data_IF_732973054473
#
_entry.id   IF_732973054473
#
_cell.length_a   1.000
_cell.length_b   1.000
_cell.length_c   1.000
_cell.angle_alpha   90.00
_cell.angle_beta   90.00
_cell.angle_gamma   90.00
#
_symmetry.space_group_name_H-M   'P 1'
#
loop_
_entity.id
_entity.type
_entity.pdbx_description
1 polymer ?
#
# COMPACT_ATOMS: atom_id res chain seq x y z
N UNK A 1 13.69 14.80 26.42
CA UNK A 1 14.24 13.80 27.85
C UNK A 1 13.44 13.10 28.53
N UNK A 2 13.79 12.71 29.86
CA UNK A 2 12.97 11.53 30.15
C UNK A 2 12.44 12.20 31.41
N UNK A 3 11.19 11.92 32.00
CA UNK A 3 10.86 12.14 33.30
C UNK A 3 10.11 10.73 34.13
N UNK A 4 10.03 10.57 35.52
CA UNK A 4 9.94 9.37 36.21
C UNK A 4 8.52 9.44 36.75
N UNK A 5 7.71 8.27 36.87
CA UNK A 5 6.45 8.48 37.84
C UNK A 5 5.49 9.04 37.38
N UNK A 6 4.95 8.61 36.40
CA UNK A 6 5.19 7.64 35.60
C UNK A 6 6.37 7.73 34.29
N UNK A 7 6.97 6.97 33.89
CA UNK A 7 7.92 7.05 33.06
C UNK A 7 7.60 7.47 31.46
N UNK A 8 7.91 8.61 30.88
CA UNK A 8 7.68 9.44 30.16
C UNK A 8 9.07 9.76 29.03
N UNK A 9 8.77 9.90 27.85
CA UNK A 9 9.78 10.73 26.77
C UNK A 9 8.61 11.82 26.63
N UNK A 10 9.98 12.85 26.75
CA UNK A 10 9.16 14.46 26.51
C UNK A 10 10.51 14.99 25.22
N UNK A 11 9.45 15.21 24.09
CA UNK A 11 10.27 16.15 23.10
C UNK A 11 9.68 17.84 23.00
N UNK A 12 10.13 18.30 23.06
CA UNK A 12 9.95 19.49 22.67
C UNK A 12 10.09 20.13 21.07
N UNK A 13 9.28 20.42 20.67
CA UNK A 13 9.63 20.86 19.02
C UNK A 13 9.13 22.42 19.05
N UNK A 14 10.19 23.27 19.30
CA UNK A 14 10.59 24.66 18.90
C UNK A 14 10.22 25.13 17.57
N UNK A 15 9.92 26.82 17.91
CA UNK A 15 9.38 27.27 16.73
C UNK A 15 8.31 26.65 16.28
N UNK A 16 7.27 25.91 16.97
CA UNK A 16 6.22 25.22 16.93
C UNK A 16 4.72 25.87 17.16
N UNK A 17 3.72 25.73 16.43
CA UNK A 17 2.63 26.01 17.36
C UNK A 17 1.47 24.60 16.92
N UNK A 18 0.61 23.96 17.87
CA UNK A 18 -0.12 23.49 17.52
C UNK A 18 -1.63 23.92 17.11
N UNK A 19 -2.63 23.47 16.62
CA UNK A 19 -3.83 23.85 16.11
C UNK A 19 -4.15 23.83 17.73
N UNK A 20 -5.48 24.43 17.60
CA UNK A 20 -6.58 24.45 18.66
C UNK A 20 -7.49 22.68 18.56
N UNK A 21 -7.51 23.03 16.84
CA UNK A 21 -8.59 21.26 16.70
C UNK A 21 -7.41 20.61 16.61
N UNK A 22 -6.15 20.12 16.68
CA UNK A 22 -5.26 18.92 16.86
C UNK A 22 -5.77 17.91 17.83
N UNK A 23 -5.70 16.66 17.14
CA UNK A 23 -5.92 15.39 18.14
C UNK A 23 -5.18 15.63 19.26
N UNK A 24 -4.86 16.20 20.36
CA UNK A 24 -4.08 16.57 21.75
C UNK A 24 -3.92 15.41 22.16
N UNK A 25 -4.36 14.18 22.41
CA UNK A 25 -4.19 13.09 23.21
C UNK A 25 -4.60 12.13 22.16
N UNK A 26 -3.30 10.95 21.81
CA UNK A 26 -3.76 9.62 20.93
C UNK A 26 -3.36 8.37 22.16
N UNK A 27 -4.22 7.54 22.36
CA UNK A 27 -3.94 6.31 23.02
C UNK A 27 -3.63 5.48 22.04
N UNK A 28 -2.10 4.59 22.16
CA UNK A 28 -1.75 3.34 21.51
C UNK A 28 -1.63 2.21 22.35
N UNK A 29 -1.72 1.45 21.32
CA UNK A 29 -2.24 -0.19 21.91
C UNK A 29 -0.96 -0.96 21.44
N UNK A 30 0.01 -0.76 22.63
CA UNK A 30 1.38 -1.26 22.63
C UNK A 30 2.19 -1.37 23.63
N UNK A 31 2.92 -2.37 24.18
CA UNK A 31 3.56 -2.91 25.10
C UNK A 31 4.88 -1.88 25.45
N UNK A 32 5.03 -1.26 24.97
CA UNK A 32 6.28 -0.28 24.94
C UNK A 32 5.86 0.88 25.17
N UNK A 33 4.66 1.55 24.45
CA UNK A 33 4.03 3.11 24.57
C UNK A 33 2.63 3.03 24.70
N UNK A 34 1.78 3.44 25.59
CA UNK A 34 0.75 3.35 26.33
C UNK A 34 -0.46 4.73 25.79
N UNK A 35 0.45 5.89 25.56
CA UNK A 35 0.09 7.14 24.92
C UNK A 35 0.79 8.39 24.36
N UNK A 36 0.25 9.04 23.92
CA UNK A 36 1.15 9.95 23.06
C UNK A 36 -0.08 11.36 23.26
N UNK A 37 0.56 12.79 23.73
CA UNK A 37 0.26 13.31 23.86
C UNK A 37 1.23 14.66 24.00
N UNK A 38 -0.03 15.75 23.31
CA UNK A 38 1.02 17.12 22.79
C UNK A 38 0.02 17.63 22.77
N UNK A 39 0.70 19.52 23.50
CA UNK A 39 0.05 20.63 24.11
C UNK A 39 0.91 21.87 23.68
N UNK A 40 0.59 22.93 23.55
CA UNK A 40 1.47 24.51 23.06
C UNK A 40 2.06 24.51 24.62
N UNK A 41 3.16 24.17 25.08
CA UNK A 41 3.81 24.27 26.22
C UNK A 41 4.59 25.90 25.97
N UNK A 42 4.71 26.55 25.42
CA UNK A 42 4.76 28.18 25.60
C UNK A 42 4.53 29.10 24.17
N UNK A 43 4.70 30.61 23.92
CA UNK A 43 4.47 30.90 22.55
C UNK A 43 4.94 30.31 21.89
N UNK A 44 6.29 29.26 21.70
CA UNK A 44 6.82 28.62 20.33
C UNK A 44 7.61 27.13 20.89
N UNK A 45 6.98 26.99 21.64
CA UNK A 45 7.51 24.87 21.85
C UNK A 45 5.66 24.65 22.32
N UNK A 46 6.04 23.77 21.13
CA UNK A 46 5.08 22.39 21.35
C UNK A 46 5.47 20.94 21.74
N UNK A 47 5.31 21.03 23.39
CA UNK A 47 5.67 19.82 24.11
C UNK A 47 4.87 18.46 23.72
N UNK A 48 5.35 17.58 23.16
CA UNK A 48 5.10 15.83 22.90
C UNK A 48 5.72 14.90 24.30
N UNK A 49 4.15 14.65 24.87
CA UNK A 49 4.90 13.32 25.35
C UNK A 49 4.27 12.17 25.66
N UNK A 50 5.30 11.00 25.58
CA UNK A 50 4.84 10.08 25.45
C UNK A 50 5.37 9.04 26.79
N UNK A 51 4.14 8.07 27.15
CA UNK A 51 4.18 7.87 28.15
C UNK A 51 4.15 6.07 27.82
N UNK A 52 5.23 5.91 28.52
CA UNK A 52 5.90 4.74 28.27
C UNK A 52 6.67 3.63 28.94
N UNK A 53 6.68 2.44 28.96
CA UNK A 53 7.47 1.53 29.58
C UNK A 53 8.59 1.41 29.50
N UNK A 54 9.58 1.93 28.43
CA UNK A 54 10.64 1.78 28.41
C UNK A 54 12.13 2.77 28.63
N UNK A 55 12.91 2.70 29.32
CA UNK A 55 13.97 3.29 30.11
C UNK A 55 14.82 4.50 29.13
N UNK A 56 15.66 5.11 30.04
CA UNK A 56 16.66 6.16 29.43
C UNK A 56 17.45 5.88 27.99
N UNK A 57 17.59 4.45 27.88
CA UNK A 57 17.74 3.69 26.57
C UNK A 57 17.55 2.82 25.66
N UNK A 58 16.11 3.19 25.85
CA UNK A 58 15.04 2.63 25.19
C UNK A 58 14.61 3.29 23.92
N UNK A 59 14.82 4.39 23.52
CA UNK A 59 14.18 4.84 23.14
C UNK A 59 15.40 5.92 21.93
N UNK A 60 14.65 6.25 20.32
CA UNK A 60 15.21 7.07 19.92
C UNK A 60 14.85 8.01 18.84
N UNK A 61 15.08 9.48 18.72
CA UNK A 61 14.91 10.44 18.46
C UNK A 61 15.59 10.74 16.66
N UNK A 62 14.64 10.94 15.67
CA UNK A 62 15.61 11.36 14.20
C UNK A 62 14.51 11.98 13.77
N UNK A 63 15.60 12.79 12.81
CA UNK A 63 14.54 12.74 11.43
C UNK A 63 14.97 11.94 10.34
N UNK A 64 13.06 12.38 9.26
CA UNK A 64 13.57 11.75 8.32
C UNK A 64 13.68 13.07 7.25
N UNK A 65 15.01 12.80 6.35
CA UNK A 65 15.16 14.00 5.23
C UNK A 65 14.24 12.75 4.04
N UNK A 66 14.36 13.73 3.01
CA UNK A 66 13.30 13.68 1.66
C UNK A 66 12.13 13.91 1.19
N UNK A 67 11.28 14.83 2.31
CA UNK A 67 9.88 14.75 1.45
C UNK A 67 9.35 16.79 3.27
N UNK A 68 8.27 16.38 3.54
CA UNK A 68 7.86 16.97 4.81
C UNK A 68 8.61 16.83 5.56
N UNK A 69 9.40 17.42 6.60
CA UNK A 69 9.78 17.61 7.43
C UNK A 69 9.34 16.41 8.49
N UNK A 70 9.59 15.19 9.14
CA UNK A 70 9.20 14.20 10.08
C UNK A 70 10.18 14.26 10.79
N UNK A 71 9.75 14.03 12.14
CA UNK A 71 10.68 13.84 13.19
C UNK A 71 9.98 12.16 13.92
N UNK A 72 10.73 11.72 14.02
CA UNK A 72 10.29 9.80 14.36
C UNK A 72 10.81 9.51 15.91
N UNK A 73 10.26 8.51 16.67
CA UNK A 73 10.24 8.31 18.02
C UNK A 73 10.27 6.84 17.92
N UNK A 74 11.72 6.42 17.81
CA UNK A 74 10.99 4.56 17.83
C UNK A 74 11.39 4.53 19.89
N UNK A 75 10.50 3.74 19.98
CA UNK A 75 10.32 3.12 21.48
C UNK A 75 10.76 1.25 21.35
N UNK A 76 11.77 1.35 21.69
CA UNK A 76 12.37 -0.18 21.77
C UNK A 76 13.73 -0.25 22.41
N UNK A 77 14.56 -1.79 22.50
CA UNK A 77 16.04 -1.65 22.20
C UNK A 77 16.56 -2.34 20.47
N UNK A 78 16.87 -1.13 20.07
CA UNK A 78 17.97 -0.98 19.30
C UNK A 78 18.81 -2.35 19.52
N UNK A 79 19.47 -3.16 18.80
CA UNK A 79 20.30 -3.85 19.01
C UNK A 79 21.41 -3.04 18.80
N UNK A 80 22.36 -2.94 20.32
CA UNK A 80 23.47 -2.43 20.43
C UNK A 80 24.27 -3.58 19.24
N UNK A 81 24.85 -3.94 18.56
CA UNK A 81 25.81 -4.81 17.75
C UNK A 81 26.65 -4.94 18.20
N UNK A 82 26.92 -5.66 19.83
CA UNK A 82 28.40 -5.87 20.24
C UNK A 82 28.92 -7.17 20.32
N UNK A 83 29.91 -7.82 19.67
CA UNK A 83 30.66 -8.77 18.80
C UNK A 83 30.83 -9.34 20.72
N UNK A 84 30.50 -10.65 20.40
CA UNK A 84 30.75 -11.93 21.21
C UNK A 84 29.96 -12.10 23.09
N UNK A 85 28.99 -13.33 22.60
CA UNK A 85 28.76 -13.98 23.62
C UNK A 85 27.54 -14.73 23.20
N UNK A 86 27.76 -16.11 23.38
CA UNK A 86 26.81 -16.79 23.12
C UNK A 86 25.62 -17.34 24.41
N UNK A 87 24.70 -17.81 24.30
CA UNK A 87 23.93 -18.14 25.29
C UNK A 87 23.06 -19.40 24.42
N UNK A 88 22.93 -20.25 25.61
CA UNK A 88 22.33 -21.57 25.32
C UNK A 88 21.13 -21.80 24.32
N UNK A 89 20.70 -22.60 23.92
CA UNK A 89 19.90 -23.49 22.90
C UNK A 89 18.47 -23.72 24.49
N UNK A 90 17.20 -22.95 23.33
CA UNK A 90 15.93 -23.53 24.49
C UNK A 90 15.58 -24.98 24.67
N UNK A 91 14.84 -25.28 24.90
CA UNK A 91 14.45 -27.05 24.71
C UNK A 91 13.07 -26.87 23.81
N UNK A 92 12.96 -28.02 23.22
CA UNK A 92 12.04 -28.80 22.19
C UNK A 92 10.69 -28.85 23.09
N UNK A 93 8.99 -28.39 22.34
CA UNK A 93 7.78 -28.56 22.66
C UNK A 93 7.32 -29.99 22.40
N UNK A 94 7.12 -30.94 23.12
CA UNK A 94 6.42 -32.58 22.32
C UNK A 94 5.58 -32.58 21.26
N UNK A 95 6.36 -33.59 20.73
CA UNK A 95 5.59 -34.43 19.56
C UNK A 95 4.61 -35.22 20.22
N UNK A 96 3.43 -35.26 19.12
CA UNK A 96 2.77 -36.33 19.25
C UNK A 96 2.65 -37.49 18.08
N UNK A 97 2.76 -38.45 18.45
CA UNK A 97 2.70 -39.43 17.66
C UNK A 97 1.95 -40.26 16.54
N UNK A 98 1.83 -40.54 15.30
CA UNK A 98 0.78 -40.77 14.36
C UNK A 98 0.24 -42.31 14.56
N UNK A 99 -0.94 -42.52 14.49
CA UNK A 99 -1.59 -43.85 14.67
C UNK A 99 -2.14 -44.17 12.88
N UNK A 100 -2.48 -45.33 12.86
CA UNK A 100 -2.60 -45.89 11.43
C UNK A 100 -2.79 -47.41 11.27
N UNK A 101 -3.42 -48.06 10.29
CA UNK A 101 -4.59 -48.16 10.18
C UNK A 101 -5.53 -49.65 10.07
N UNK A 102 -6.97 -49.61 9.65
CA UNK A 102 -7.26 -50.36 9.68
C UNK A 102 -8.49 -50.71 8.37
N UNK A 103 -8.67 -51.93 7.83
CA UNK A 103 -9.57 -51.83 6.53
C UNK A 103 -9.72 -53.76 6.07
N UNK A 104 -11.16 -53.48 6.17
CA UNK A 104 -11.30 -54.05 4.65
C UNK A 104 -12.87 -53.77 4.07
N UNK A 105 -13.62 -53.85 2.81
CA UNK A 105 -13.50 -54.09 1.70
C UNK A 105 -14.98 -54.55 1.69
N UNK A 106 -15.24 -54.81 -0.29
CA UNK A 106 -16.08 -53.71 -0.54
C UNK A 106 -17.59 -54.82 -1.19
N UNK A 107 -19.16 -54.41 -2.08
CA UNK A 107 -18.46 -54.46 -3.46
C UNK A 107 -19.24 -53.08 -3.96
N UNK A 108 -19.06 -52.31 -5.49
CA UNK A 108 -18.88 -52.99 -6.54
C UNK A 108 -19.11 -51.80 -7.65
N UNK A 109 -19.13 -52.09 -9.29
CA UNK A 109 -19.45 -51.67 -10.45
C UNK A 109 -20.64 -51.30 -10.93
N UNK A 110 -21.49 -50.63 -11.77
CA UNK A 110 -21.18 -50.36 -13.02
C UNK A 110 -21.70 -48.60 -13.29
N UNK A 111 -21.30 -48.16 -14.63
CA UNK A 111 -22.19 -47.03 -14.89
C UNK A 111 -22.34 -47.61 -16.52
N UNK A 112 -22.57 -46.29 -17.84
CA UNK A 112 -23.00 -44.96 -17.51
C UNK A 112 -24.29 -45.30 -18.70
N UNK A 113 -25.42 -43.73 -18.95
CA UNK A 113 -25.40 -43.24 -20.21
C UNK A 113 -26.57 -42.07 -19.83
N UNK A 114 -25.75 -40.89 -20.18
CA UNK A 114 -26.13 -39.48 -21.44
C UNK A 114 -27.65 -39.07 -21.48
N UNK A 115 -27.96 -37.58 -21.79
CA UNK A 115 -28.86 -36.94 -23.15
C UNK A 115 -29.81 -36.17 -22.07
N UNK A 116 -29.70 -35.48 -22.51
CA UNK A 116 -30.56 -33.79 -22.94
C UNK A 116 -32.08 -33.53 -23.01
N UNK A 117 -32.40 -32.58 -21.72
CA UNK A 117 -32.98 -31.34 -23.09
C UNK A 117 -33.84 -30.22 -22.33
N UNK A 118 -33.83 -29.02 -22.84
CA UNK A 118 -34.60 -28.21 -22.64
C UNK A 118 -34.08 -26.80 -21.50
N UNK A 119 -33.65 -26.10 -21.48
CA UNK A 119 -34.47 -24.32 -21.92
C UNK A 119 -35.75 -23.73 -20.57
N UNK A 120 -34.85 -22.57 -20.87
CA UNK A 120 -35.62 -21.54 -20.61
C UNK A 120 -34.55 -20.08 -20.69
N UNK A 121 -33.99 -19.04 -21.38
CA UNK A 121 -34.13 -17.95 -21.49
C UNK A 121 -33.88 -16.67 -20.88
N UNK A 122 -32.76 -15.69 -20.91
CA UNK A 122 -33.27 -14.68 -20.92
C UNK A 122 -32.55 -13.68 -19.89
N UNK A 123 -30.82 -13.31 -20.66
CA UNK A 123 -31.26 -12.07 -20.95
C UNK A 123 -29.53 -11.62 -21.21
N UNK A 124 -29.36 -11.65 -22.56
CA UNK A 124 -28.64 -11.19 -23.48
C UNK A 124 -27.65 -9.39 -23.12
N UNK A 125 -26.56 -9.30 -22.12
CA UNK A 125 -25.39 -8.41 -22.26
C UNK A 125 -24.35 -9.34 -22.95
N UNK A 126 -24.21 -10.09 -23.62
CA UNK A 126 -23.21 -10.38 -24.23
C UNK A 126 -22.25 -8.98 -25.08
N UNK A 127 -22.00 -8.60 -24.72
CA UNK A 127 -21.19 -7.23 -25.42
C UNK A 127 -19.45 -7.81 -25.35
N UNK A 128 -19.40 -7.60 -26.77
CA UNK A 128 -18.12 -8.45 -27.30
C UNK A 128 -16.88 -8.77 -26.17
N UNK A 129 -16.82 -10.48 -25.73
CA UNK A 129 -15.46 -10.70 -25.16
C UNK A 129 -14.68 -10.37 -26.71
N UNK A 130 -14.90 -10.14 -27.90
CA UNK A 130 -13.95 -10.57 -28.90
C UNK A 130 -13.52 -9.37 -28.87
N UNK A 131 -13.73 -8.20 -28.32
CA UNK A 131 -13.22 -6.79 -28.57
C UNK A 131 -12.36 -6.27 -27.42
N UNK A 132 -11.93 -7.33 -26.60
CA UNK A 132 -10.82 -7.06 -25.79
C UNK A 132 -9.68 -7.60 -25.79
N UNK A 133 -9.15 -7.40 -26.58
CA UNK A 133 -7.69 -7.75 -27.75
C UNK A 133 -6.16 -7.24 -27.00
N UNK A 134 -6.70 -5.86 -27.01
CA UNK A 134 -5.40 -4.78 -26.80
C UNK A 134 -4.58 -5.06 -25.78
N UNK A 135 -4.45 -6.01 -24.50
CA UNK A 135 -3.95 -6.10 -23.75
C UNK A 135 -3.29 -7.73 -23.41
N UNK A 136 -3.43 -8.66 -24.75
CA UNK A 136 -3.03 -9.60 -24.94
C UNK A 136 -1.32 -10.20 -24.92
N UNK A 137 -0.74 -10.81 -23.88
CA UNK A 137 0.75 -10.26 -24.35
C UNK A 137 1.40 -9.15 -24.02
N UNK A 138 1.04 -8.05 -23.69
CA UNK A 138 1.68 -6.72 -22.73
C UNK A 138 2.11 -7.29 -21.33
N UNK A 139 2.76 -6.82 -20.86
CA UNK A 139 3.41 -6.81 -19.70
C UNK A 139 3.50 -5.58 -19.04
N UNK A 140 2.85 -5.76 -17.61
CA UNK A 140 2.42 -4.84 -17.26
C UNK A 140 2.85 -4.96 -15.53
N UNK A 141 3.54 -3.54 -15.09
CA UNK A 141 4.57 -3.85 -13.90
C UNK A 141 2.98 -3.13 -13.00
N UNK A 142 2.46 -3.52 -11.99
CA UNK A 142 2.18 -2.73 -10.74
C UNK A 142 2.57 -2.54 -9.85
N UNK A 143 3.12 -1.21 -8.75
CA UNK A 143 3.54 -1.11 -7.65
C UNK A 143 2.53 -0.42 -6.83
N UNK A 144 1.99 -1.47 -5.93
CA UNK A 144 0.98 -1.06 -4.37
C UNK A 144 1.80 -0.60 -3.87
N UNK A 145 1.84 0.85 -3.79
CA UNK A 145 2.78 1.75 -2.71
C UNK A 145 2.73 1.43 -1.08
N UNK A 146 3.59 1.94 -0.63
CA UNK A 146 4.12 1.33 0.81
C UNK A 146 4.10 0.01 1.00
N UNK A 147 3.75 -0.82 2.46
CA UNK A 147 4.24 -2.10 2.37
C UNK A 147 4.85 -2.11 3.80
N UNK A 148 4.61 -3.52 4.46
CA UNK A 148 5.83 -3.80 5.88
C UNK A 148 5.47 -2.78 6.34
N UNK A 149 6.79 -2.17 7.17
CA UNK A 149 7.00 -1.34 8.14
C UNK A 149 6.53 0.14 7.84
N UNK A 150 5.97 0.15 6.83
CA UNK A 150 5.45 2.00 5.87
C UNK A 150 3.93 1.46 5.43
N UNK A 151 3.32 2.38 6.27
CA UNK A 151 1.76 2.42 6.34
C UNK A 151 1.13 3.38 5.27
N UNK A 152 1.95 4.11 4.77
CA UNK A 152 1.68 5.04 3.70
C UNK A 152 0.46 6.10 4.92
N UNK A 153 0.17 6.80 4.66
CA UNK A 153 -0.73 7.91 4.93
C UNK A 153 -1.84 6.78 5.60
N UNK A 154 -2.93 7.12 7.06
CA UNK A 154 -4.13 6.67 7.69
C UNK A 154 -5.00 7.50 7.39
N UNK A 155 -5.96 7.22 7.27
CA UNK A 155 -7.22 7.59 6.88
C UNK A 155 -8.19 8.10 7.85
N UNK A 156 -8.91 8.71 8.50
CA UNK A 156 -9.54 9.32 9.72
C UNK A 156 -9.78 7.94 10.48
N UNK A 157 -10.88 6.90 9.77
CA UNK A 157 -11.49 6.05 10.68
C UNK A 157 -9.97 4.75 10.69
N UNK A 158 -9.08 4.85 10.54
CA UNK A 158 -7.31 4.42 10.56
C UNK A 158 -7.15 3.13 9.26
N UNK A 159 -8.15 3.83 8.38
CA UNK A 159 -7.40 2.81 6.99
C UNK A 159 -6.21 2.99 7.08
N UNK A 160 -5.19 2.13 6.82
CA UNK A 160 -3.85 2.10 6.27
C UNK A 160 -3.93 2.03 4.36
N UNK A 161 -3.39 3.44 3.68
CA UNK A 161 -2.83 3.32 2.35
C UNK A 161 -2.59 1.65 1.88
N UNK A 162 -1.52 1.47 2.75
CA UNK A 162 -1.20 0.31 2.16
C UNK A 162 -1.76 -1.01 2.04
N UNK A 163 -2.86 -1.03 2.44
CA UNK A 163 -3.89 -1.91 2.16
C UNK A 163 -5.15 -1.39 1.70
N UNK A 164 -5.49 -0.22 1.25
CA UNK A 164 -6.15 -0.39 -0.15
C UNK A 164 -5.07 -0.16 -1.34
N UNK A 165 -4.38 -0.14 -1.75
CA UNK A 165 -3.28 0.21 -2.63
C UNK A 165 -3.27 -1.37 -3.00
N UNK A 166 -2.81 -2.26 -1.91
CA UNK A 166 -2.62 -3.74 -2.16
C UNK A 166 -4.26 -4.49 -2.58
N UNK A 167 -5.08 -4.62 -2.17
CA UNK A 167 -6.49 -4.79 -2.56
C UNK A 167 -6.91 -4.30 -3.78
N UNK A 168 -6.97 -3.05 -4.29
CA UNK A 168 -7.02 -2.44 -5.78
C UNK A 168 -5.80 -3.24 -6.72
N UNK A 169 -4.74 -3.66 -6.34
CA UNK A 169 -3.90 -3.49 -7.54
C UNK A 169 -4.01 -5.00 -7.33
N UNK A 170 -4.35 -6.07 -6.27
CA UNK A 170 -4.67 -7.40 -6.45
C UNK A 170 -5.88 -7.65 -7.47
N UNK A 171 -7.33 -6.98 -7.61
CA UNK A 171 -7.71 -6.69 -8.11
C UNK A 171 -7.61 -6.58 -9.75
N UNK A 172 -7.16 -5.62 -9.61
CA UNK A 172 -6.69 -4.90 -11.20
C UNK A 172 -5.49 -5.96 -11.88
N UNK A 173 -4.85 -6.95 -11.25
CA UNK A 173 -4.47 -7.73 -11.57
C UNK A 173 -5.20 -8.99 -11.88
N UNK A 174 -6.43 -9.45 -11.54
CA UNK A 174 -7.36 -10.16 -11.79
C UNK A 174 -7.37 -9.85 -13.06
N UNK A 175 -7.92 -8.76 -13.07
CA UNK A 175 -9.03 -7.64 -14.57
C UNK A 175 -7.76 -8.42 -15.80
N UNK A 176 -7.08 -7.57 -15.89
CA UNK A 176 -5.50 -7.23 -16.70
C UNK A 176 -5.13 -8.89 -17.06
N UNK A 177 -5.03 -9.89 -16.37
CA UNK A 177 -4.54 -11.73 -16.35
C UNK A 177 -5.92 -11.76 -17.26
N UNK A 178 -6.91 -11.79 -17.07
CA UNK A 178 -8.17 -12.05 -17.53
C UNK A 178 -8.43 -11.90 -18.63
N UNK A 179 -7.65 -10.66 -19.43
CA UNK A 179 -7.30 -9.75 -20.66
C UNK A 179 -6.11 -10.43 -21.54
N UNK A 180 -5.32 -10.76 -20.91
CA UNK A 180 -4.31 -12.33 -21.34
C UNK A 180 -2.79 -11.29 -21.30
N UNK A 181 -2.93 -10.59 -20.60
CA UNK A 181 -1.27 -9.09 -19.86
C UNK A 181 -1.23 -10.84 -19.09
N UNK A 182 0.39 -9.92 -19.05
CA UNK A 182 1.02 -10.55 -18.21
C UNK A 182 1.40 -9.20 -17.07
N UNK A 183 0.88 -10.04 -15.79
CA UNK A 183 1.27 -8.61 -14.51
C UNK A 183 2.08 -8.91 -13.74
N UNK A 184 3.25 -8.32 -13.42
CA UNK A 184 3.61 -8.32 -12.17
C UNK A 184 3.53 -7.66 -11.20
N UNK A 185 3.68 -7.67 -9.83
CA UNK A 185 3.80 -6.66 -8.89
C UNK A 185 4.39 -6.25 -8.26
N UNK A 186 5.08 -5.61 -7.55
CA UNK A 186 6.52 -5.31 -7.36
C UNK A 186 6.69 -5.98 -5.42
N UNK A 187 4.59 -5.90 -4.77
CA UNK A 187 5.09 -6.94 -3.58
C UNK A 187 3.35 -7.57 -3.70
N UNK A 188 3.27 -8.49 -3.33
CA UNK A 188 1.84 -9.42 -3.12
C UNK A 188 1.38 -9.54 -1.59
N UNK A 189 2.04 -9.10 -0.88
CA UNK A 189 1.55 -9.52 0.28
C UNK A 189 1.73 -7.73 1.24
N UNK A 190 1.45 -7.75 2.89
CA UNK A 190 1.92 -6.83 3.40
C UNK A 190 3.52 -7.16 4.24
N UNK A 191 4.36 -6.65 2.82
CA UNK A 191 5.99 -6.47 2.81
C UNK A 191 6.62 -5.28 2.45
N UNK A 192 7.76 -5.25 3.11
CA UNK A 192 8.95 -4.36 1.89
C UNK A 192 9.21 -4.95 1.04
N UNK A 193 9.60 -4.24 0.12
CA UNK A 193 10.48 -4.81 -1.57
C UNK A 193 11.55 -4.98 -1.41
N UNK A 194 12.48 -4.25 -0.81
CA UNK A 194 13.73 -4.56 -0.76
C UNK A 194 13.90 -6.02 0.35
N UNK A 195 14.78 -6.92 -0.66
CA UNK A 195 15.65 -7.89 0.10
C UNK A 195 16.29 -7.69 1.77
N UNK A 196 16.30 -6.36 1.75
CA UNK A 196 17.15 -5.77 3.07
C UNK A 196 15.75 -5.57 4.40
N UNK A 197 14.51 -5.43 3.97
CA UNK A 197 13.31 -5.86 4.32
C UNK A 197 13.79 -4.06 5.54
N UNK A 198 12.39 -4.20 6.76
CA UNK A 198 13.15 -2.69 7.82
C UNK A 198 13.95 -2.09 7.61
N UNK A 199 15.49 -2.90 7.24
CA UNK A 199 16.71 -1.89 7.38
C UNK A 199 17.01 -1.59 6.03
N UNK A 200 15.86 -1.34 5.33
CA UNK A 200 16.56 -0.39 3.72
C UNK A 200 16.31 0.91 3.85
N UNK A 201 17.46 1.49 3.28
CA UNK A 201 16.83 3.02 3.59
C UNK A 201 16.07 3.37 2.32
N UNK A 202 15.31 4.22 2.24
CA UNK A 202 13.91 4.77 1.31
C UNK A 202 14.55 5.01 -0.05
N UNK A 203 15.56 4.74 -0.45
CA UNK A 203 16.14 4.79 -1.83
C UNK A 203 16.23 3.66 -2.17
N UNK A 204 16.78 2.33 -1.19
CA UNK A 204 17.26 0.85 -1.83
C UNK A 204 15.32 0.09 -1.47
N UNK A 205 14.69 0.58 -0.69
CA UNK A 205 13.16 0.37 -0.97
C UNK A 205 12.50 0.78 -2.64
N UNK A 206 13.28 1.90 -2.83
CA UNK A 206 12.08 2.58 -3.84
C UNK A 206 13.11 2.18 -5.13
N UNK A 207 14.10 1.64 -5.20
CA UNK A 207 14.95 1.15 -6.17
C UNK A 207 14.61 -0.06 -6.79
N UNK A 208 14.23 -1.37 -5.63
CA UNK A 208 13.63 -2.50 -5.35
C UNK A 208 12.61 -2.71 -6.24
N UNK A 209 11.88 -1.99 -6.24
CA UNK A 209 10.59 -1.29 -6.73
C UNK A 209 10.37 -1.70 -8.56
N UNK A 210 11.49 -0.68 -8.77
CA UNK A 210 12.05 -0.19 -10.56
C UNK A 210 12.80 -1.66 -10.71
N UNK A 211 13.56 -2.19 -9.94
CA UNK A 211 14.02 -3.39 -10.37
C UNK A 211 13.50 -4.76 -11.04
N UNK A 212 11.93 -4.56 -10.25
CA UNK A 212 11.51 -6.03 -10.40
C UNK A 212 10.57 -5.55 -11.72
N UNK A 213 10.12 -4.34 -12.16
CA UNK A 213 9.59 -3.81 -13.15
C UNK A 213 10.36 -3.64 -14.72
N UNK A 214 11.71 -3.77 -14.40
CA UNK A 214 12.62 -3.40 -14.98
C UNK A 214 13.29 -4.68 -15.76
N UNK A 215 13.50 -5.55 -14.66
CA UNK A 215 13.82 -7.14 -15.19
C UNK A 215 12.58 -7.58 -15.57
N UNK A 216 11.51 -7.64 -15.22
CA UNK A 216 10.17 -8.09 -15.94
C UNK A 216 10.60 -7.81 -17.46
N UNK A 217 11.17 -6.96 -18.00
CA UNK A 217 10.57 -5.93 -19.05
C UNK A 217 9.31 -5.71 -19.47
N UNK A 218 8.44 -4.92 -18.56
CA UNK A 218 7.56 -4.80 -18.57
C UNK A 218 7.26 -3.57 -20.03
N UNK A 219 5.97 -3.38 -20.46
CA UNK A 219 5.84 -2.40 -21.41
C UNK A 219 5.01 -1.57 -20.87
N UNK A 220 4.50 -0.89 -19.41
CA UNK A 220 4.13 0.24 -18.32
C UNK A 220 4.30 -0.47 -17.08
N UNK A 221 4.73 0.97 -16.47
CA UNK A 221 4.80 0.96 -15.19
C UNK A 221 3.85 1.89 -14.59
N UNK A 222 3.12 1.37 -14.00
CA UNK A 222 1.76 1.83 -12.67
C UNK A 222 2.43 1.80 -10.79
N UNK A 223 2.13 2.95 -10.77
CA UNK A 223 2.26 2.66 -9.27
C UNK A 223 0.74 3.70 -8.67
N UNK A 224 0.25 2.96 -7.76
CA UNK A 224 -1.33 2.82 -6.98
C UNK A 224 -0.89 3.33 -5.97
N UNK A 225 -0.91 4.10 -5.32
CA UNK A 225 -1.16 5.57 -4.18
C UNK A 225 -2.70 6.00 -3.41
N UNK A 226 -2.71 6.58 -2.12
CA UNK A 226 -3.96 7.23 -2.15
C UNK A 226 -3.54 8.50 -1.05
N UNK A 227 -3.17 9.51 -1.68
CA UNK A 227 -2.98 11.48 -1.30
C UNK A 227 -3.54 11.22 -0.07
N UNK A 228 -2.68 12.25 1.16
CA UNK A 228 -3.48 12.70 1.95
C UNK A 228 -3.47 14.21 2.35
N UNK A 229 -3.70 15.34 2.91
CA UNK A 229 -3.46 16.20 2.90
C UNK A 229 -3.97 16.39 4.79
N UNK A 230 -3.55 17.58 5.06
CA UNK A 230 -4.05 18.14 6.65
C UNK A 230 -5.64 18.64 6.50
N UNK A 231 -5.78 19.86 5.50
CA UNK A 231 -7.32 19.42 5.57
C UNK A 231 -7.97 18.35 4.41
N UNK A 232 -8.44 18.22 5.31
CA UNK A 232 -9.54 16.81 4.73
C UNK A 232 -10.64 16.74 4.06
N UNK A 233 -10.88 18.10 3.79
CA UNK A 233 -12.18 18.61 2.68
C UNK A 233 -11.55 18.30 1.16
N UNK A 234 -9.96 18.48 1.33
CA UNK A 234 -9.35 17.87 -0.28
C UNK A 234 -9.81 16.61 -0.61
N UNK A 235 -10.02 16.36 -2.02
CA UNK A 235 -10.73 15.55 -2.29
C UNK A 235 -9.88 14.85 -4.08
N UNK A 236 -10.29 14.12 -4.33
CA UNK A 236 -10.13 13.70 -6.10
C UNK A 236 -8.70 13.04 -6.50
N UNK A 237 -8.75 12.59 -7.46
CA UNK A 237 -7.67 11.78 -8.40
C UNK A 237 -6.60 12.94 -9.30
N UNK A 238 -5.83 12.42 -9.14
CA UNK A 238 -4.13 13.23 -9.63
C UNK A 238 -3.33 11.77 -10.48
N UNK A 239 -2.72 11.84 -11.22
CA UNK A 239 -1.99 11.43 -12.08
C UNK A 239 -0.84 12.20 -12.13
N UNK A 240 0.34 11.12 -11.83
CA UNK A 240 1.59 11.71 -12.33
C UNK A 240 2.83 11.05 -13.32
N UNK A 241 3.65 12.16 -13.51
CA UNK A 241 4.93 11.78 -14.52
C UNK A 241 6.06 12.15 -14.43
N UNK A 242 7.00 11.87 -14.62
CA UNK A 242 8.20 12.52 -14.54
C UNK A 242 8.64 13.36 -15.65
N UNK A 243 8.78 14.44 -15.33
CA UNK A 243 8.69 15.42 -16.84
C UNK A 243 9.76 15.20 -17.71
N UNK A 244 10.91 14.31 -17.61
CA UNK A 244 11.71 14.38 -18.57
C UNK A 244 11.81 12.53 -18.84
N UNK A 245 10.65 11.85 -18.70
CA UNK A 245 10.40 10.98 -19.54
C UNK A 245 9.43 10.94 -20.76
N UNK A 246 9.25 10.00 -21.47
CA UNK A 246 8.84 9.98 -22.92
C UNK A 246 7.33 10.68 -22.73
N UNK A 247 6.70 11.08 -23.88
CA UNK A 247 5.40 11.62 -23.70
C UNK A 247 4.47 10.58 -24.07
N UNK A 248 5.06 9.05 -23.86
CA UNK A 248 3.92 7.53 -23.61
C UNK A 248 3.67 7.73 -21.98
N UNK A 249 4.64 8.11 -21.27
CA UNK A 249 4.36 8.34 -20.00
C UNK A 249 3.05 9.49 -19.59
N UNK A 250 3.16 10.66 -20.15
CA UNK A 250 1.88 11.80 -19.81
C UNK A 250 0.77 10.89 -20.62
N UNK A 251 1.05 10.43 -21.85
CA UNK A 251 -0.35 9.66 -22.05
C UNK A 251 -0.83 8.67 -21.49
N UNK A 252 -0.14 7.96 -21.04
CA UNK A 252 -0.65 6.44 -19.87
C UNK A 252 -1.18 7.04 -18.46
N UNK A 253 -0.48 8.49 -18.10
CA UNK A 253 -0.83 9.15 -16.84
C UNK A 253 -1.90 9.40 -17.21
N UNK A 254 -2.46 10.30 -18.25
CA UNK A 254 -4.12 11.17 -18.75
C UNK A 254 -5.02 9.58 -19.24
N UNK A 255 -4.84 8.68 -19.45
CA UNK A 255 -5.67 7.25 -20.05
C UNK A 255 -6.25 6.82 -18.84
N UNK A 256 -5.11 6.50 -17.71
CA UNK A 256 -5.21 6.08 -16.23
C UNK A 256 -6.74 6.91 -15.56
N UNK A 257 -5.47 8.36 -15.73
CA UNK A 257 -6.60 9.19 -14.89
C UNK A 257 -8.15 9.18 -15.39
N UNK A 258 -8.29 9.40 -16.85
CA UNK A 258 -9.89 9.88 -16.88
C UNK A 258 -10.80 8.90 -16.96
N UNK A 259 -10.25 7.52 -17.01
CA UNK A 259 -10.75 6.32 -16.61
C UNK A 259 -11.27 5.98 -15.68
N UNK A 260 -10.12 6.20 -14.48
CA UNK A 260 -10.70 6.38 -13.34
C UNK A 260 -11.70 6.90 -12.93
N UNK A 261 -11.46 8.28 -13.36
CA UNK A 261 -12.38 9.87 -12.77
C UNK A 261 -13.69 9.01 -13.06
N UNK A 262 -14.26 8.41 -14.67
CA UNK A 262 -15.57 7.96 -14.91
C UNK A 262 -16.09 6.87 -14.22
N UNK A 263 -15.02 5.90 -13.67
CA UNK A 263 -15.70 5.04 -13.09
C UNK A 263 -16.04 4.94 -11.45
N UNK A 264 -15.24 5.97 -11.08
CA UNK A 264 -15.67 6.29 -8.73
C UNK A 264 -15.87 7.59 -9.23
N UNK A 265 -16.47 8.37 -10.07
CA UNK A 265 -16.97 9.77 -9.82
C UNK A 265 -15.82 11.13 -8.79
N UNK A 266 -14.94 10.91 -8.64
CA UNK A 266 -13.69 11.56 -8.02
C UNK A 266 -13.69 13.03 -8.97
N UNK A 267 -13.31 14.20 -7.80
CA UNK A 267 -12.88 15.34 -8.73
C UNK A 267 -11.79 15.37 -9.64
N UNK A 268 -11.79 15.94 -10.65
CA UNK A 268 -10.49 16.01 -11.45
C UNK A 268 -9.35 17.13 -10.98
N UNK A 269 -7.83 16.27 -10.37
CA UNK A 269 -7.02 17.32 -10.32
C UNK A 269 -6.23 17.48 -11.34
N UNK A 270 -6.14 17.00 -12.78
CA UNK A 270 -5.05 16.48 -13.57
C UNK A 270 -4.05 16.14 -13.25
N UNK A 271 -3.68 15.96 -14.69
CA UNK A 271 -1.97 15.05 -14.69
C UNK A 271 -0.72 16.03 -14.87
N UNK A 272 0.15 15.66 -13.70
CA UNK A 272 0.91 16.85 -13.25
C UNK A 272 2.45 15.67 -13.28
N UNK A 273 3.57 17.15 -13.43
CA UNK A 273 4.65 16.29 -13.10
C UNK A 273 5.36 16.17 -11.61
N UNK A 274 6.14 15.28 -11.62
CA UNK A 274 6.68 14.93 -10.65
C UNK A 274 8.18 14.76 -10.71
N UNK A 275 8.97 14.57 -9.48
CA UNK A 275 10.67 13.78 -9.92
C UNK A 275 10.18 12.67 -7.97
N UNK A 276 9.15 11.92 -8.70
CA UNK A 276 9.54 10.80 -7.60
C UNK A 276 9.77 9.79 -8.09
N UNK A 277 10.73 8.67 -7.47
CA UNK A 277 11.73 8.02 -7.87
C UNK A 277 11.31 6.62 -8.41
N UNK A 278 9.66 6.21 -8.31
CA UNK A 278 9.48 5.08 -9.27
C UNK A 278 9.46 5.31 -10.81
N UNK A 279 8.35 6.50 -10.93
CA UNK A 279 8.43 7.07 -12.61
C UNK A 279 9.73 7.64 -13.13
N UNK A 280 11.01 7.92 -12.22
CA UNK A 280 11.92 8.25 -12.79
C UNK A 280 13.29 7.14 -12.99
N UNK A 281 12.73 6.37 -12.33
CA UNK A 281 14.15 5.13 -12.49
C UNK A 281 13.55 3.74 -13.09
N UNK A 282 12.33 3.59 -13.25
CA UNK A 282 11.92 2.40 -14.35
C UNK A 282 11.84 3.28 -15.64
N UNK A 283 12.67 1.95 -16.53
CA UNK A 283 12.80 1.75 -17.96
C UNK A 283 11.99 1.80 -19.23
N UNK A 284 10.64 1.73 -18.77
CA UNK A 284 9.40 1.87 -19.56
C UNK A 284 8.49 2.90 -19.26
N UNK A 285 7.25 3.42 -19.94
CA UNK A 285 6.47 4.37 -19.98
C UNK A 285 5.82 4.53 -18.51
N UNK A 286 5.57 5.35 -17.65
CA UNK A 286 5.59 4.97 -16.25
C UNK A 286 4.70 5.92 -15.64
N UNK A 287 3.98 5.59 -14.59
CA UNK A 287 2.77 6.95 -13.97
C UNK A 287 2.61 6.37 -12.96
N UNK A 288 2.34 7.05 -11.92
CA UNK A 288 1.68 6.99 -10.59
C UNK A 288 0.45 7.54 -10.55
N UNK A 289 -0.59 6.92 -9.85
CA UNK A 289 -1.85 7.22 -9.49
C UNK A 289 -2.00 7.39 -8.43
N UNK A 290 -2.38 8.77 -7.85
CA UNK A 290 -3.68 9.22 -6.48
C UNK A 290 -5.08 8.78 -6.70
N UNK A 291 -5.44 7.72 -6.20
CA UNK A 291 -6.65 7.37 -6.71
C UNK A 291 -7.80 8.33 -6.08
N UNK A 292 -7.29 8.75 -4.64
CA UNK A 292 -8.31 9.70 -4.15
C UNK A 292 -7.66 10.35 -2.66
N UNK A 293 -8.11 10.43 -2.28
CA UNK A 293 -7.42 11.51 -0.74
C UNK A 293 -8.11 10.25 0.70
N UNK A 294 -7.17 9.56 1.04
CA UNK A 294 -7.18 8.91 2.20
C UNK A 294 -7.33 9.60 3.26
N UNK A 295 -6.91 10.94 3.75
CA UNK A 295 -7.59 11.90 4.58
C UNK A 295 -9.01 12.54 4.06
N UNK A 296 -9.50 12.06 3.17
CA UNK A 296 -11.46 12.63 2.88
C UNK A 296 -11.79 11.09 3.34
N UNK A 297 -12.93 11.35 4.64
CA UNK A 297 -13.72 10.40 5.08
C UNK A 297 -14.61 9.87 4.13
N UNK A 298 -15.04 10.58 3.03
CA UNK A 298 -15.92 9.92 2.10
C UNK A 298 -15.17 9.31 1.18
N UNK A 299 -13.92 9.41 0.57
CA UNK A 299 -13.25 9.01 -0.27
C UNK A 299 -12.19 8.08 0.27
N UNK A 300 -11.71 8.03 1.81
CA UNK A 300 -11.39 6.83 2.76
C UNK A 300 -12.86 5.78 2.49
N UNK A 301 -13.73 5.99 2.52
CA UNK A 301 -14.64 4.92 2.44
C UNK A 301 -15.21 4.30 1.08
N UNK A 302 -15.13 4.90 0.62
CA UNK A 302 -15.53 4.19 -0.95
C UNK A 302 -13.85 3.20 -1.72
N UNK A 303 -12.77 4.16 -0.96
CA UNK A 303 -11.71 2.98 -1.27
C UNK A 303 -11.82 2.02 -0.66
N UNK A 304 -12.07 2.02 0.69
CA UNK A 304 -12.06 0.82 1.70
C UNK A 304 -13.75 -0.27 1.00
N UNK A 305 -14.12 0.13 0.45
CA UNK A 305 -15.52 -0.80 0.18
C UNK A 305 -15.08 -1.96 -0.70
N UNK A 306 -15.64 -2.58 -0.96
CA UNK A 306 -15.41 -3.70 -1.68
C UNK A 306 -15.90 -3.22 -3.56
N UNK A 307 -17.32 -2.39 -3.14
CA UNK A 307 -17.11 -2.09 -4.50
C UNK A 307 -16.21 -0.69 -5.24
N UNK A 308 -15.94 0.24 -4.38
CA UNK A 308 -15.07 1.04 -4.80
C UNK A 308 -13.54 0.56 -5.14
N UNK A 309 -13.28 -0.88 -4.48
CA UNK A 309 -11.90 -1.27 -4.45
C UNK A 309 -12.15 -2.22 -6.13
N UNK A 310 -13.37 -2.62 -6.36
CA UNK A 310 -13.58 -3.16 -7.71
C UNK A 310 -13.84 -2.35 -9.11
N UNK A 311 -14.37 -0.79 -8.65
CA UNK A 311 -14.44 0.34 -9.61
C UNK A 311 -13.72 1.00 -9.66
N UNK A 312 -12.35 1.21 -8.81
CA UNK A 312 -10.54 1.47 -9.22
C UNK A 312 -10.28 0.95 -9.72
N UNK A 313 -10.39 -0.12 -9.64
CA UNK A 313 -9.59 -1.44 -10.16
C UNK A 313 -9.95 -1.34 -11.83
N UNK A 314 -11.26 -1.60 -12.16
CA UNK A 314 -11.95 -1.33 -13.52
C UNK A 314 -11.41 0.02 -14.29
N UNK A 315 -11.88 1.06 -13.51
CA UNK A 315 -11.79 2.43 -14.23
C UNK A 315 -9.55 2.21 -14.68
N UNK A 316 -9.08 1.66 -13.43
CA UNK A 316 -7.47 1.82 -13.83
C UNK A 316 -7.19 0.62 -15.28
N UNK A 317 -7.74 -0.40 -15.31
CA UNK A 317 -7.64 -1.40 -16.35
C UNK A 317 -8.02 -0.86 -17.39
N UNK A 318 -9.42 -0.41 -17.91
CA UNK A 318 -10.30 0.67 -18.74
C UNK A 318 -9.08 1.83 -19.45
N UNK A 319 -8.68 2.04 -18.25
CA UNK A 319 -7.55 3.57 -18.85
C UNK A 319 -5.77 2.81 -18.98
N UNK A 320 -5.99 1.79 -18.78
CA UNK A 320 -4.49 1.12 -19.12
C UNK A 320 -5.03 0.52 -20.63
N UNK A 321 -6.12 -0.49 -21.01
CA UNK A 321 -6.53 -0.42 -22.18
C UNK A 321 -6.33 0.51 -23.34
N UNK A 322 -7.34 1.39 -22.74
CA UNK A 322 -7.41 3.26 -23.60
C UNK A 322 -5.86 3.35 -24.09
N UNK A 323 -5.15 3.35 -22.97
CA UNK A 323 -3.52 3.46 -23.59
C UNK A 323 -2.55 2.47 -24.64
N UNK A 324 -3.25 1.25 -24.96
CA UNK A 324 -2.68 0.06 -25.86
C UNK A 324 -3.28 0.07 -26.86
N UNK A 325 -4.43 0.60 -26.56
CA UNK A 325 -5.32 0.57 -28.18
C UNK A 325 -5.67 -0.84 -28.78
#
# INVERSE_FOLDING_TARGET
FTLANPTRVVLDVQNAWIMPEAKKNVQVDSPLVSGVRAAQFDEKTVRIVVDTTVGKDGWKVFSLDGGKPRIVLDFGRTPKVTAGTKAPPAKPAPTQQPTKPAKPAPPKMTPPSDQRDGDHTGDDVGHDISDIIGLKGKKIAIDPGHGGSDSGAIGPTGVMEKNVTMRVSRELKRLLEAEGATVVLTRTTDTEVSDKGANATAVEELEARCEIANRANADIFLSIHADAFTNREVKGTTAYYYAKASEKSKRLADSVRLALIDAIGTLDRGTQTCNFYVVKHTDMPATLVEISFISNADEERMMNSEEGVKNIARGIADGIADYFG
#
